data_IF_340686655163
#
_entry.id   IF_340686655163
#
_cell.length_a   1.000
_cell.length_b   1.000
_cell.length_c   1.000
_cell.angle_alpha   90.00
_cell.angle_beta   90.00
_cell.angle_gamma   90.00
#
_symmetry.space_group_name_H-M   'P 1'
#
loop_
_entity.id
_entity.type
_entity.pdbx_description
1 polymer ?
#
# COMPACT_ATOMS: atom_id res chain seq x y z
N UNK A 1 18.89 12.12 14.01
CA UNK A 1 18.87 11.49 12.58
C UNK A 1 17.28 10.87 12.34
N UNK A 2 16.65 10.89 11.08
CA UNK A 2 15.16 11.06 10.84
C UNK A 2 15.40 9.86 9.41
N UNK A 3 14.68 8.47 10.76
CA UNK A 3 14.48 7.28 9.94
C UNK A 3 13.08 7.36 9.51
N UNK A 4 13.43 7.58 7.65
CA UNK A 4 12.00 7.96 7.15
C UNK A 4 11.70 6.76 6.63
N UNK A 5 10.21 6.17 7.34
CA UNK A 5 9.65 4.68 7.62
C UNK A 5 8.56 4.78 7.14
N UNK A 6 8.07 4.07 5.32
CA UNK A 6 7.23 4.18 4.67
C UNK A 6 5.79 4.32 5.79
N UNK A 7 4.94 5.19 5.05
CA UNK A 7 3.43 4.56 5.62
C UNK A 7 2.92 3.74 5.22
N UNK A 8 2.05 2.85 5.96
CA UNK A 8 1.20 1.88 5.30
C UNK A 8 -0.09 2.24 6.00
N UNK A 9 -0.84 2.48 4.91
CA UNK A 9 -2.30 2.29 5.17
C UNK A 9 -2.80 1.88 4.37
N UNK A 10 -4.37 1.00 5.25
CA UNK A 10 -4.85 0.04 5.01
C UNK A 10 -6.19 0.97 3.93
N UNK A 11 -6.44 0.40 2.93
CA UNK A 11 -7.49 1.24 2.00
C UNK A 11 -8.76 0.64 2.38
N UNK A 12 -9.89 1.57 2.26
CA UNK A 12 -11.12 0.37 2.06
C UNK A 12 -11.67 0.23 1.12
N UNK A 13 -12.43 -1.18 1.16
CA UNK A 13 -12.76 -1.98 0.09
C UNK A 13 -13.16 -0.83 -1.38
N UNK A 14 -14.00 -0.03 -1.11
CA UNK A 14 -14.45 1.13 -1.85
C UNK A 14 -13.50 1.51 -2.96
N UNK A 15 -12.45 2.51 -1.52
CA UNK A 15 -11.12 2.95 -2.50
C UNK A 15 -10.36 2.41 -3.41
N UNK A 16 -10.47 0.84 -2.63
CA UNK A 16 -9.52 -0.25 -3.33
C UNK A 16 -10.10 -0.30 -4.73
N UNK A 17 -11.10 -0.19 -5.11
CA UNK A 17 -12.06 -1.17 -5.91
C UNK A 17 -11.85 0.21 -7.29
N UNK A 18 -11.75 1.82 -6.79
CA UNK A 18 -11.87 2.87 -7.21
C UNK A 18 -10.04 2.90 -7.97
N UNK A 19 -9.14 2.38 -6.98
CA UNK A 19 -7.78 2.10 -7.19
C UNK A 19 -7.83 1.27 -8.38
N UNK A 20 -8.25 0.05 -8.26
CA UNK A 20 -8.06 -0.89 -9.54
C UNK A 20 -8.94 -1.03 -10.62
N UNK A 21 -9.94 0.57 -11.02
CA UNK A 21 -10.95 0.70 -11.95
C UNK A 21 -9.59 1.50 -12.60
N UNK A 22 -9.31 2.63 -12.32
CA UNK A 22 -8.60 3.82 -12.58
C UNK A 22 -7.52 3.64 -13.01
N UNK A 23 -6.35 2.22 -12.28
CA UNK A 23 -5.23 1.59 -12.94
C UNK A 23 -5.44 0.92 -14.31
N UNK A 24 -7.17 0.57 -14.54
CA UNK A 24 -7.43 -0.87 -15.09
C UNK A 24 -6.98 -1.86 -14.89
N UNK A 25 -6.78 -2.69 -13.52
CA UNK A 25 -5.97 -3.87 -13.16
C UNK A 25 -6.91 -4.42 -12.20
N UNK A 26 -6.47 -5.67 -12.24
CA UNK A 26 -7.07 -6.42 -11.00
C UNK A 26 -6.16 -6.61 -9.67
N UNK A 27 -6.35 -7.09 -8.52
CA UNK A 27 -5.75 -6.98 -7.53
C UNK A 27 -4.43 -8.47 -7.42
N UNK A 28 -4.72 -8.99 -8.41
CA UNK A 28 -3.69 -10.36 -8.60
C UNK A 28 -2.56 -9.87 -9.42
N UNK A 29 -2.87 -8.51 -9.93
CA UNK A 29 -1.83 -7.86 -10.87
C UNK A 29 -0.79 -6.96 -10.03
N UNK A 30 -1.40 -6.52 -8.59
CA UNK A 30 -0.30 -5.83 -7.88
C UNK A 30 0.37 -6.87 -6.90
N UNK A 31 1.78 -6.12 -6.74
CA UNK A 31 2.70 -6.81 -6.11
C UNK A 31 2.04 -7.24 -4.29
N UNK A 32 2.12 -8.18 -4.25
CA UNK A 32 1.66 -8.79 -2.73
C UNK A 32 2.56 -8.79 -1.58
N UNK A 33 2.18 -8.83 -0.61
CA UNK A 33 2.56 -8.69 0.78
C UNK A 33 1.95 -8.80 1.92
N UNK A 34 2.72 -10.01 2.37
CA UNK A 34 2.36 -10.85 3.50
C UNK A 34 1.73 -9.90 4.72
N UNK A 35 0.56 -11.25 5.18
CA UNK A 35 -0.05 -10.45 5.99
C UNK A 35 0.60 -10.77 7.32
N UNK A 36 1.86 -11.16 7.83
CA UNK A 36 2.06 -11.35 8.89
C UNK A 36 3.04 -10.03 8.53
N UNK A 37 3.68 -9.45 7.63
CA UNK A 37 4.28 -8.41 7.45
C UNK A 37 4.51 -7.13 8.89
N UNK A 38 5.86 -6.98 9.44
CA UNK A 38 5.46 -6.21 10.65
C UNK A 38 5.47 -4.51 10.08
N UNK A 39 5.14 -4.37 9.19
CA UNK A 39 5.00 -3.12 8.27
C UNK A 39 3.69 -2.77 8.23
N UNK A 40 2.87 -3.58 8.41
CA UNK A 40 1.39 -3.71 8.06
C UNK A 40 0.59 -2.76 9.28
N UNK A 41 -0.34 -2.21 9.14
CA UNK A 41 -1.34 -1.46 9.90
C UNK A 41 -2.20 -3.00 10.59
N UNK A 42 -2.91 -2.49 12.02
CA UNK A 42 -3.20 -3.52 12.51
C UNK A 42 -4.99 -4.19 12.15
N UNK A 43 -5.43 -5.11 11.73
CA UNK A 43 -6.77 -5.34 10.91
C UNK A 43 -6.84 -5.78 9.64
N UNK A 44 -5.73 -6.12 9.20
CA UNK A 44 -5.18 -6.00 7.79
C UNK A 44 -5.60 -7.04 7.83
N UNK A 45 -6.21 -7.66 6.30
CA UNK A 45 -7.38 -9.15 6.16
C UNK A 45 -6.46 -9.78 4.65
N UNK A 46 -6.49 -10.29 4.13
CA UNK A 46 -6.11 -10.93 3.37
C UNK A 46 -7.03 -10.58 2.08
N UNK A 47 -6.39 -10.02 1.59
CA UNK A 47 -6.99 -9.31 -0.08
C UNK A 47 -6.95 -7.61 0.02
N UNK A 48 -6.79 -7.16 1.51
CA UNK A 48 -7.13 -6.20 1.59
C UNK A 48 -5.76 -5.45 0.62
N UNK A 49 -6.16 -4.01 0.10
CA UNK A 49 -5.13 -3.16 -0.53
C UNK A 49 -4.55 -2.58 0.72
N UNK A 50 -3.11 -1.86 0.66
CA UNK A 50 -2.25 -1.23 1.43
C UNK A 50 -1.64 -0.22 0.08
N UNK A 51 -1.67 1.14 0.87
CA UNK A 51 -1.40 2.68 0.17
C UNK A 51 0.44 2.13 0.92
N UNK A 52 0.72 2.73 0.03
CA UNK A 52 2.37 2.93 1.20
C UNK A 52 2.70 4.00 0.60
N UNK A 53 3.06 5.31 1.65
CA UNK A 53 3.60 6.38 1.11
C UNK A 53 5.38 6.20 1.45
N UNK A 54 6.26 6.86 0.61
CA UNK A 54 7.40 6.68 1.16
C UNK A 54 8.06 7.73 0.60
N UNK A 55 8.24 8.94 0.89
CA UNK A 55 9.30 10.19 0.88
C UNK A 55 10.34 9.99 0.49
N UNK A 56 11.05 10.63 -0.39
CA UNK A 56 12.32 10.78 -0.77
C UNK A 56 12.95 11.78 -0.05
N UNK A 57 14.21 11.67 0.74
CA UNK A 57 14.80 12.77 1.15
C UNK A 57 15.42 13.54 0.18
N UNK A 58 15.42 13.30 -0.73
CA UNK A 58 16.54 14.19 -1.63
C UNK A 58 15.88 14.76 -2.90
N UNK A 59 14.36 14.26 -3.24
CA UNK A 59 13.85 14.95 -4.20
C UNK A 59 12.64 15.76 -3.42
N UNK A 60 12.23 15.29 -2.10
CA UNK A 60 11.28 15.80 -1.44
C UNK A 60 9.63 15.33 -2.39
N UNK A 61 9.85 14.35 -2.88
CA UNK A 61 8.51 13.93 -3.87
C UNK A 61 8.18 12.80 -3.06
N UNK A 62 6.96 12.37 -2.86
CA UNK A 62 6.36 11.53 -2.20
C UNK A 62 5.72 10.11 -3.73
N UNK A 63 6.67 9.20 -3.23
CA UNK A 63 6.15 8.17 -3.88
C UNK A 63 5.51 7.19 -2.98
N UNK A 64 4.13 6.75 -4.00
CA UNK A 64 2.73 5.96 -3.88
C UNK A 64 3.16 4.49 -4.23
N UNK A 65 2.68 3.52 -3.20
CA UNK A 65 3.24 2.32 -3.69
C UNK A 65 2.05 1.52 -3.49
N UNK A 66 0.95 0.38 -4.45
CA UNK A 66 0.05 -0.47 -3.88
C UNK A 66 0.43 -1.65 -3.60
N UNK A 67 0.26 -2.31 -2.52
CA UNK A 67 0.21 -3.76 -2.57
C UNK A 67 -1.10 -4.74 -2.13
N UNK A 68 -1.53 -5.68 -2.28
CA UNK A 68 -2.24 -6.42 -1.77
C UNK A 68 -1.43 -7.65 -0.70
N UNK A 69 -2.77 -7.63 0.02
CA UNK A 69 -2.25 -8.43 1.58
C UNK A 69 -2.54 -9.67 1.09
N UNK A 70 -1.38 -10.97 1.36
CA UNK A 70 -1.86 -12.33 0.87
C UNK A 70 -1.65 -12.84 2.03
#
# INVERSE_FOLDING_TARGET
MHVLQPKHIKLKEKEAEELLDSFNISRAQLPKIFSDDPGLPEGCEIGDIIKIERKDPDSNEINLYYRVVV
#
